data_IF_149421634678
#
_entry.id   IF_149421634678
#
_cell.length_a   1.000
_cell.length_b   1.000
_cell.length_c   1.000
_cell.angle_alpha   90.00
_cell.angle_beta   90.00
_cell.angle_gamma   90.00
#
_symmetry.space_group_name_H-M   'P 1'
#
loop_
_entity.id
_entity.type
_entity.pdbx_description
1 polymer ?
#
# COMPACT_ATOMS: atom_id res chain seq x y z
N UNK A 1 0.92 -0.28 -31.23
CA UNK A 1 -0.53 -0.71 -31.44
C UNK A 1 -1.23 -1.90 -30.96
N UNK A 2 -0.13 -2.85 -30.80
CA UNK A 2 -0.75 -4.11 -29.58
C UNK A 2 -1.27 -3.94 -28.21
N UNK A 3 -0.23 -2.95 -27.29
CA UNK A 3 -0.59 -2.48 -26.32
C UNK A 3 -2.40 -1.65 -25.94
N UNK A 4 -2.70 -0.44 -27.33
CA UNK A 4 -4.06 -0.13 -26.97
C UNK A 4 -5.07 -1.02 -27.55
N UNK A 5 -4.71 -2.51 -27.41
CA UNK A 5 -5.68 -3.01 -28.01
C UNK A 5 -5.78 -4.10 -26.55
N UNK A 6 -5.08 -4.34 -26.16
CA UNK A 6 -5.25 -4.80 -24.66
C UNK A 6 -5.61 -4.37 -23.50
N UNK A 7 -5.25 -3.28 -23.96
CA UNK A 7 -6.13 -2.13 -22.99
C UNK A 7 -7.35 -2.20 -22.21
N UNK A 8 -8.07 -2.36 -22.93
CA UNK A 8 -9.90 -2.71 -22.91
C UNK A 8 -9.97 -3.87 -22.10
N UNK A 9 -9.48 -5.27 -22.59
CA UNK A 9 -9.23 -6.59 -21.89
C UNK A 9 -8.21 -6.12 -20.09
N UNK A 10 -7.64 -5.91 -20.30
CA UNK A 10 -6.93 -5.18 -19.06
C UNK A 10 -7.64 -4.59 -17.80
N UNK A 11 -8.34 -3.19 -18.11
CA UNK A 11 -9.05 -2.65 -17.63
C UNK A 11 -10.21 -3.73 -17.29
N UNK A 12 -11.20 -3.96 -17.82
CA UNK A 12 -12.40 -5.42 -17.74
C UNK A 12 -11.87 -6.24 -16.19
N UNK A 13 -10.43 -6.73 -16.89
CA UNK A 13 -9.93 -7.77 -15.90
C UNK A 13 -9.56 -7.29 -14.52
N UNK A 14 -9.65 -5.57 -14.40
CA UNK A 14 -8.88 -4.90 -13.41
C UNK A 14 -10.54 -4.51 -12.89
N UNK A 15 -11.27 -4.12 -13.70
CA UNK A 15 -12.78 -4.03 -12.73
C UNK A 15 -13.16 -5.15 -12.03
N UNK A 16 -13.18 -6.34 -12.86
CA UNK A 16 -13.75 -7.60 -12.24
C UNK A 16 -13.08 -7.63 -10.62
N UNK A 17 -11.79 -7.98 -11.06
CA UNK A 17 -10.69 -8.15 -9.86
C UNK A 17 -11.56 -7.24 -8.47
N UNK A 18 -11.54 -6.03 -8.46
CA UNK A 18 -12.08 -4.79 -7.92
C UNK A 18 -13.29 -5.31 -7.19
N UNK A 19 -14.53 -5.71 -8.07
CA UNK A 19 -15.57 -6.10 -8.27
C UNK A 19 -15.58 -7.49 -6.76
N UNK A 20 -15.24 -8.28 -7.22
CA UNK A 20 -14.73 -9.97 -6.79
C UNK A 20 -14.24 -9.65 -5.04
N UNK A 21 -13.37 -8.64 -5.14
CA UNK A 21 -12.34 -8.18 -3.69
C UNK A 21 -13.63 -7.52 -3.23
N UNK A 22 -14.32 -6.75 -3.09
CA UNK A 22 -14.96 -6.13 -2.75
C UNK A 22 -16.40 -6.57 -2.01
N UNK A 23 -17.01 -7.86 -2.85
CA UNK A 23 -18.22 -8.94 -2.56
C UNK A 23 -17.24 -9.55 -1.75
N UNK A 24 -16.05 -10.29 -1.46
CA UNK A 24 -15.40 -10.73 -0.96
C UNK A 24 -15.05 -10.45 0.25
N UNK A 25 -14.45 -8.92 0.95
CA UNK A 25 -14.06 -8.36 2.09
C UNK A 25 -14.85 -7.61 2.30
N UNK A 26 -15.72 -6.87 1.42
CA UNK A 26 -16.95 -5.86 2.23
C UNK A 26 -15.90 -4.58 2.22
N UNK A 27 -16.48 -3.48 3.34
CA UNK A 27 -16.03 -2.30 3.53
C UNK A 27 -15.50 -2.12 5.12
N UNK A 28 -14.17 -1.33 4.69
CA UNK A 28 -13.65 -0.18 3.59
C UNK A 28 -12.65 -1.38 2.84
N UNK A 29 -12.54 -0.90 1.45
CA UNK A 29 -11.79 -1.68 -0.04
C UNK A 29 -10.65 -1.11 0.30
N UNK A 30 -10.40 0.24 0.74
CA UNK A 30 -9.17 0.77 0.12
C UNK A 30 -8.33 0.89 1.81
N UNK A 31 -7.24 0.26 2.28
CA UNK A 31 -6.47 0.80 3.84
C UNK A 31 -5.42 1.98 2.69
N UNK A 32 -5.45 2.59 3.51
CA UNK A 32 -4.55 3.40 3.64
C UNK A 32 -3.48 3.99 4.88
N UNK A 33 -2.59 3.82 4.45
CA UNK A 33 -0.81 4.43 5.96
C UNK A 33 -0.58 5.23 5.99
N UNK A 34 -0.63 6.09 6.49
CA UNK A 34 0.16 7.35 7.12
C UNK A 34 1.51 7.13 6.49
N UNK A 35 2.53 7.26 5.74
CA UNK A 35 4.21 7.46 5.17
C UNK A 35 4.70 9.01 5.43
N UNK A 36 5.84 8.92 5.14
CA UNK A 36 6.74 9.83 4.75
C UNK A 36 7.18 9.68 3.60
N UNK A 37 6.95 11.07 2.61
CA UNK A 37 7.62 10.94 1.59
C UNK A 37 8.91 11.88 1.40
N UNK A 38 8.66 12.90 2.16
CA UNK A 38 10.31 13.89 3.15
C UNK A 38 10.18 13.71 4.51
N UNK A 39 11.11 14.19 4.81
CA UNK A 39 11.13 14.05 6.69
C UNK A 39 10.19 14.81 6.90
N UNK A 40 9.89 15.85 6.54
CA UNK A 40 8.52 17.30 7.04
C UNK A 40 7.35 16.60 6.23
N UNK A 41 7.68 15.84 5.42
CA UNK A 41 5.96 15.66 4.38
C UNK A 41 5.34 14.24 4.70
N UNK A 42 4.41 14.18 5.16
CA UNK A 42 3.74 13.09 5.26
C UNK A 42 2.73 12.58 4.29
N UNK A 43 1.91 11.31 4.18
CA UNK A 43 1.27 11.19 2.92
C UNK A 43 0.57 10.27 2.98
N UNK A 44 -0.48 9.50 2.54
CA UNK A 44 -1.59 8.33 2.80
C UNK A 44 -0.82 7.39 1.69
N UNK A 45 -0.42 6.18 1.67
CA UNK A 45 -0.05 5.48 1.30
C UNK A 45 -1.29 4.30 0.68
N UNK A 46 -1.52 4.89 -0.28
CA UNK A 46 -3.41 3.70 -0.91
C UNK A 46 -2.75 2.22 -1.06
N UNK A 47 -3.74 1.06 -0.41
CA UNK A 47 -3.61 0.09 -1.03
C UNK A 47 -5.20 -0.73 -1.25
N UNK A 48 -5.40 -2.06 -1.57
CA UNK A 48 -6.69 -2.71 -1.35
C UNK A 48 -6.25 -3.12 0.22
N UNK A 49 -6.94 -3.75 0.54
CA UNK A 49 -7.30 -3.98 2.29
C UNK A 49 -6.91 -5.52 1.77
N UNK A 50 -6.16 -6.26 2.90
CA UNK A 50 -5.58 -7.17 3.05
C UNK A 50 -6.04 -8.20 3.83
N UNK A 51 -6.39 -7.47 5.14
CA UNK A 51 -6.44 -7.87 6.60
C UNK A 51 -7.60 -7.71 6.98
N UNK A 52 -8.28 -8.50 7.47
CA UNK A 52 -9.09 -7.89 8.64
C UNK A 52 -9.13 -7.15 9.57
N UNK A 53 -10.04 -6.00 9.92
CA UNK A 53 -9.91 -4.69 10.74
C UNK A 53 -9.38 -5.54 12.07
N UNK A 54 -8.23 -4.79 12.99
CA UNK A 54 -8.07 -5.62 14.12
C UNK A 54 -9.19 -5.27 14.63
N UNK A 55 -9.56 -6.70 15.73
CA UNK A 55 -10.68 -5.97 16.67
C UNK A 55 -10.18 -5.03 18.20
N UNK A 56 -11.02 -4.37 18.50
CA UNK A 56 -10.55 -3.61 19.66
C UNK A 56 -10.47 -4.39 20.51
N UNK A 57 -10.50 -5.36 20.76
CA UNK A 57 -10.09 -5.74 22.29
C UNK A 57 -8.25 -6.70 22.05
N UNK A 58 -7.62 -7.05 20.88
CA UNK A 58 -6.25 -7.19 20.99
C UNK A 58 -5.62 -5.51 20.36
N UNK A 59 -5.99 -5.36 20.09
CA UNK A 59 -5.49 -3.75 19.61
C UNK A 59 -4.31 -3.23 20.32
N UNK A 60 -4.34 -3.42 21.68
CA UNK A 60 -3.03 -3.24 22.26
C UNK A 60 -2.19 -4.77 22.76
N UNK A 61 -2.54 -5.63 22.39
CA UNK A 61 -1.78 -6.94 22.04
C UNK A 61 -0.75 -6.65 20.98
N UNK A 62 -0.66 -6.14 19.78
CA UNK A 62 -0.22 -6.56 19.02
C UNK A 62 1.36 -6.39 18.69
N UNK A 63 2.08 -6.13 19.54
CA UNK A 63 3.50 -5.82 19.53
C UNK A 63 4.83 -6.78 19.45
N UNK A 64 4.34 -7.87 18.76
CA UNK A 64 5.35 -8.88 19.01
C UNK A 64 4.76 -9.97 18.07
N UNK A 65 3.93 -10.16 17.42
CA UNK A 65 3.77 -11.75 16.61
C UNK A 65 3.47 -11.07 15.06
N UNK A 66 3.52 -12.26 14.31
CA UNK A 66 3.72 -12.17 12.93
C UNK A 66 1.71 -12.04 12.42
N UNK A 67 1.19 -11.13 12.01
CA UNK A 67 -0.33 -10.42 12.27
C UNK A 67 -0.47 -11.28 10.88
N UNK A 68 0.26 -12.48 10.74
CA UNK A 68 -0.62 -13.50 9.60
C UNK A 68 -1.86 -14.40 9.30
N UNK A 69 -2.39 -14.29 10.74
CA UNK A 69 -3.52 -14.95 11.03
C UNK A 69 -4.23 -13.98 10.57
N UNK A 70 -4.47 -12.40 10.17
CA UNK A 70 -5.49 -11.33 10.24
C UNK A 70 -5.28 -11.78 8.74
N UNK A 71 -4.74 -12.00 7.50
CA UNK A 71 -5.07 -11.77 6.15
C UNK A 71 -5.79 -12.92 5.30
N UNK A 72 -6.48 -12.18 4.62
CA UNK A 72 -7.69 -12.57 3.85
C UNK A 72 -6.90 -14.28 3.05
N UNK A 73 -8.18 -14.69 2.64
CA UNK A 73 -7.68 -15.59 1.30
C UNK A 73 -7.35 -14.93 0.18
N UNK A 74 -8.24 -13.56 -0.16
CA UNK A 74 -8.08 -13.03 -1.64
C UNK A 74 -7.11 -12.23 -1.07
N UNK A 75 -6.55 -11.69 0.02
CA UNK A 75 -5.68 -10.84 0.55
C UNK A 75 -3.82 -11.50 0.44
N UNK A 76 -3.98 -12.75 0.69
CA UNK A 76 -3.16 -13.73 0.36
C UNK A 76 -2.60 -13.56 -0.90
N UNK A 77 -3.51 -13.98 -1.78
CA UNK A 77 -3.18 -13.93 -3.64
C UNK A 77 -3.25 -12.47 -3.50
N UNK A 78 -3.69 -11.36 -3.38
CA UNK A 78 -3.13 -10.05 -3.82
C UNK A 78 -1.92 -9.33 -3.31
N UNK A 79 -1.37 -9.91 -2.14
CA UNK A 79 0.05 -9.59 -2.09
C UNK A 79 0.71 -10.18 -2.55
N UNK A 80 0.57 -11.73 -3.06
CA UNK A 80 1.79 -12.57 -3.56
C UNK A 80 1.84 -11.93 -5.13
N UNK A 81 0.69 -11.84 -5.76
CA UNK A 81 0.60 -10.92 -7.32
C UNK A 81 0.86 -9.34 -7.15
N UNK A 82 1.03 -8.68 -5.99
CA UNK A 82 1.85 -7.08 -6.04
C UNK A 82 0.10 -6.27 -6.40
N UNK A 83 -1.07 -7.40 -6.75
CA UNK A 83 -2.32 -6.32 -6.89
C UNK A 83 -3.02 -5.38 -6.04
N UNK A 84 -2.31 -5.62 -4.90
CA UNK A 84 -2.82 -4.52 -3.50
C UNK A 84 -1.85 -3.34 -3.76
N UNK A 85 -0.92 -3.04 -4.15
CA UNK A 85 -0.65 -1.88 -4.95
C UNK A 85 -0.47 -0.67 -5.98
N UNK A 86 -1.60 -1.55 -6.55
CA UNK A 86 -2.38 -0.99 -7.13
C UNK A 86 -2.87 0.33 -7.52
N UNK A 87 -3.40 0.74 -5.93
CA UNK A 87 -3.68 1.81 -5.75
C UNK A 87 -2.78 2.97 -5.63
N UNK A 88 -1.40 2.23 -5.59
CA UNK A 88 -0.28 3.45 -5.58
C UNK A 88 -0.50 4.19 -6.42
N UNK A 89 -0.95 3.83 -7.85
CA UNK A 89 -0.62 4.67 -9.05
C UNK A 89 -1.41 6.23 -8.70
N UNK A 90 -1.83 6.29 -7.57
CA UNK A 90 -2.46 7.63 -7.50
C UNK A 90 -1.61 8.40 -6.40
N UNK A 91 -0.43 7.45 -5.70
CA UNK A 91 0.21 8.47 -4.98
C UNK A 91 1.30 8.96 -5.90
N UNK A 92 1.68 7.70 -7.00
CA UNK A 92 2.68 8.37 -8.50
C UNK A 92 2.14 9.64 -9.11
N UNK A 93 1.11 9.64 -9.57
CA UNK A 93 0.44 10.54 -10.21
C UNK A 93 0.42 11.42 -9.00
N UNK A 94 0.23 11.76 -8.07
CA UNK A 94 0.18 13.33 -7.05
C UNK A 94 1.79 13.61 -6.76
N UNK A 95 2.57 12.63 -7.29
CA UNK A 95 4.22 13.10 -7.05
C UNK A 95 3.95 12.80 -5.38
N UNK A 96 3.28 11.76 -5.08
CA UNK A 96 3.84 11.42 -3.54
C UNK A 96 4.96 10.71 -3.74
N UNK A 97 5.28 9.90 -4.10
CA UNK A 97 5.88 8.63 -4.59
C UNK A 97 6.08 8.20 -6.19
N UNK A 98 7.44 7.68 -6.48
CA UNK A 98 7.79 7.48 -7.21
C UNK A 98 7.63 6.01 -8.03
N UNK A 99 7.65 5.29 -9.60
CA UNK A 99 7.75 4.36 -9.52
C UNK A 99 8.54 2.81 -8.67
N UNK A 100 10.08 3.55 -9.19
CA UNK A 100 11.17 2.82 -8.87
C UNK A 100 11.87 3.73 -7.40
N UNK A 101 11.91 2.98 -6.45
CA UNK A 101 12.62 3.96 -5.00
C UNK A 101 11.96 2.35 -3.69
N UNK A 102 12.72 3.21 -3.02
CA UNK A 102 12.53 2.34 -1.41
C UNK A 102 11.32 2.84 -0.63
N UNK A 103 10.95 1.35 -0.40
CA UNK A 103 9.53 1.56 0.21
C UNK A 103 9.36 2.81 1.64
N UNK A 104 8.53 3.45 1.47
CA UNK A 104 8.23 4.87 1.79
C UNK A 104 8.24 4.51 3.41
N UNK A 105 8.97 4.93 4.52
CA UNK A 105 9.06 4.74 6.03
C UNK A 105 7.79 5.47 6.53
N UNK A 106 7.32 4.63 7.74
CA UNK A 106 6.78 5.34 8.63
C UNK A 106 7.27 6.60 9.20
N UNK A 107 6.54 7.47 10.16
CA UNK A 107 6.48 8.58 10.81
C UNK A 107 7.53 8.56 11.81
N UNK A 108 7.12 7.51 12.66
CA UNK A 108 7.55 6.84 13.91
C UNK A 108 8.98 6.55 13.33
N UNK A 109 9.41 6.07 12.41
CA UNK A 109 10.97 5.66 12.11
C UNK A 109 11.73 6.77 11.82
N UNK A 110 11.28 7.60 10.99
CA UNK A 110 11.92 9.47 10.98
C UNK A 110 11.85 9.70 12.28
N UNK A 111 11.26 9.79 12.93
CA UNK A 111 11.46 11.05 14.40
C UNK A 111 12.18 9.66 15.18
N UNK A 112 12.44 8.69 14.61
CA UNK A 112 13.03 8.01 15.73
C UNK A 112 14.71 7.93 15.63
N UNK A 113 14.99 8.03 14.28
CA UNK A 113 16.17 8.51 13.41
C UNK A 113 16.13 9.51 12.19
N UNK A 114 15.94 11.16 12.79
CA UNK A 114 15.89 12.24 12.05
C UNK A 114 17.16 12.21 10.92
N UNK A 115 18.58 11.72 11.47
CA UNK A 115 20.06 12.54 10.88
C UNK A 115 20.27 11.43 9.81
N UNK A 116 19.43 9.78 9.71
CA UNK A 116 19.64 8.94 8.87
C UNK A 116 17.91 9.25 7.90
N UNK A 117 17.56 9.39 7.90
CA UNK A 117 16.02 9.51 7.06
C UNK A 117 15.95 10.70 6.08
N UNK A 118 16.88 11.94 6.88
CA UNK A 118 17.12 13.00 6.25
C UNK A 118 18.11 13.01 4.80
N UNK A 119 19.12 12.23 5.13
CA UNK A 119 19.89 11.40 4.53
C UNK A 119 18.81 10.49 3.25
N UNK A 120 18.44 10.18 4.07
CA UNK A 120 17.75 8.92 2.89
C UNK A 120 16.35 9.13 1.70
N UNK A 121 16.25 9.91 2.41
CA UNK A 121 14.49 10.69 1.80
C UNK A 121 15.08 11.92 1.24
N UNK A 122 16.58 12.42 1.36
CA UNK A 122 16.88 13.78 0.40
C UNK A 122 17.27 12.54 -1.07
N UNK A 123 18.25 11.98 -0.61
CA UNK A 123 19.01 11.16 -1.51
C UNK A 123 18.11 9.95 -2.41
N UNK A 124 17.42 9.56 -2.03
CA UNK A 124 16.15 8.66 -2.37
C UNK A 124 15.29 8.80 -2.28
N UNK A 125 14.36 9.12 -3.26
CA UNK A 125 12.88 9.73 -2.98
C UNK A 125 12.58 8.04 -3.40
N UNK A 126 11.34 8.03 -2.31
CA UNK A 126 10.48 6.34 -2.53
C UNK A 126 9.48 6.50 -3.51
N UNK A 127 9.75 5.17 -3.67
CA UNK A 127 9.10 3.98 -4.69
C UNK A 127 8.11 2.85 -4.17
N UNK A 128 7.32 2.45 -5.36
CA UNK A 128 6.71 1.31 -5.14
C UNK A 128 7.54 -0.14 -4.92
N UNK A 129 8.72 0.15 -5.81
CA UNK A 129 9.58 -1.02 -6.33
C UNK A 129 11.09 -0.68 -6.41
#
# INVERSE_FOLDING_TARGET
MAAFLLLPFALTALGMLYVVVIALQGRPFIFASERMCSPERAFKLYKIRTMHPPDPLEAETVLSGSQAWRVTAIGAFLRRSRLDELPQIFNVIRGDIRFIGPRPPLRRYVEAYPDLYERVLRDTPPGIT
#
